data_IF_206735334581
#
_entry.id   IF_206735334581
#
_cell.length_a   1.000
_cell.length_b   1.000
_cell.length_c   1.000
_cell.angle_alpha   90.00
_cell.angle_beta   90.00
_cell.angle_gamma   90.00
#
_symmetry.space_group_name_H-M   'P 1'
#
loop_
_entity.id
_entity.type
_entity.pdbx_description
1 polymer ?
#
# COMPACT_ATOMS: atom_id res chain seq x y z
N UNK A 1 -1.22 20.07 -3.07
CA UNK A 1 -0.20 19.93 -1.86
C UNK A 1 -0.38 18.70 -0.87
N UNK A 2 -2.02 18.35 -0.64
CA UNK A 2 -1.90 17.20 0.23
C UNK A 2 -2.23 16.00 -0.49
N UNK A 3 -3.11 16.01 -1.65
CA UNK A 3 -2.77 14.55 -2.26
C UNK A 3 -1.02 13.80 -2.70
N UNK A 4 -0.51 14.68 -3.23
CA UNK A 4 1.18 14.90 -3.77
C UNK A 4 1.56 14.26 -2.76
N UNK A 5 1.10 14.75 -1.71
CA UNK A 5 1.93 14.06 -0.62
C UNK A 5 1.68 12.83 0.10
N UNK A 6 0.54 12.70 0.01
CA UNK A 6 -0.20 11.29 0.34
C UNK A 6 0.31 9.96 -1.02
N UNK A 7 0.64 10.40 -1.99
CA UNK A 7 1.08 9.72 -3.05
C UNK A 7 2.03 9.59 -3.20
N UNK A 8 3.53 10.86 -2.70
CA UNK A 8 4.52 10.33 -2.65
C UNK A 8 4.97 9.80 -1.40
N UNK A 9 4.10 9.30 0.06
CA UNK A 9 4.53 8.99 0.71
C UNK A 9 4.39 7.60 0.72
N UNK A 10 3.17 6.96 -0.17
CA UNK A 10 2.89 5.81 -0.23
C UNK A 10 4.24 5.47 -1.96
N UNK A 11 4.58 6.27 -2.92
CA UNK A 11 5.34 5.61 -3.63
C UNK A 11 6.59 5.61 -2.72
N UNK A 12 7.07 6.24 -1.96
CA UNK A 12 8.65 6.36 -1.56
C UNK A 12 8.43 5.69 -0.73
N UNK A 13 7.81 4.46 0.04
CA UNK A 13 7.10 3.58 1.10
C UNK A 13 7.62 2.49 -0.27
N UNK A 14 6.89 2.50 -0.83
CA UNK A 14 7.51 1.57 -2.19
C UNK A 14 8.57 1.14 -3.02
N UNK A 15 9.26 2.56 -3.16
CA UNK A 15 10.65 2.47 -3.43
C UNK A 15 11.80 2.20 -2.65
N UNK A 16 11.38 2.81 -1.06
CA UNK A 16 12.30 2.43 0.03
C UNK A 16 12.21 0.95 0.16
N UNK A 17 11.48 0.45 -0.05
CA UNK A 17 11.50 -1.07 0.35
C UNK A 17 12.25 -1.64 -0.39
N UNK A 18 11.45 -1.83 -2.06
CA UNK A 18 12.51 -2.50 -2.91
C UNK A 18 13.66 -2.53 -3.18
N UNK A 19 14.34 -0.97 -3.31
CA UNK A 19 15.74 -0.50 -3.14
C UNK A 19 16.58 -1.13 -1.16
N UNK A 20 15.79 -1.09 -0.21
CA UNK A 20 16.04 -1.77 1.25
C UNK A 20 16.45 -3.19 0.79
N UNK A 21 15.54 -3.55 0.52
CA UNK A 21 15.79 -5.35 0.29
C UNK A 21 17.10 -6.20 -0.26
N UNK A 22 17.84 -4.73 -1.52
CA UNK A 22 18.89 -5.59 -1.82
C UNK A 22 19.73 -5.41 -0.79
N UNK A 23 20.02 -5.09 0.61
CA UNK A 23 20.98 -4.57 1.42
C UNK A 23 20.60 -4.91 2.77
N UNK A 24 18.84 -5.86 2.78
CA UNK A 24 18.72 -6.29 3.79
C UNK A 24 19.44 -7.21 4.67
N UNK A 25 19.57 -7.11 6.23
CA UNK A 25 20.52 -8.07 7.17
C UNK A 25 21.91 -8.17 6.61
N UNK A 26 22.33 -6.79 5.85
CA UNK A 26 24.09 -6.93 5.85
C UNK A 26 24.33 -5.67 6.89
N UNK A 27 26.11 -5.55 6.84
CA UNK A 27 26.44 -4.80 8.00
C UNK A 27 26.85 -3.20 6.84
N UNK A 28 26.75 -2.41 7.54
CA UNK A 28 27.28 -1.29 6.83
C UNK A 28 28.39 -1.14 6.31
N UNK A 29 29.43 -1.67 6.49
CA UNK A 29 30.96 -1.91 6.14
C UNK A 29 30.61 -3.31 5.09
N UNK A 30 29.96 -3.89 4.91
CA UNK A 30 29.56 -4.42 3.69
C UNK A 30 28.63 -4.10 2.47
N UNK A 31 27.15 -2.56 2.74
CA UNK A 31 26.77 -1.79 1.65
C UNK A 31 27.93 -1.32 1.57
N UNK A 32 28.87 -0.57 1.98
CA UNK A 32 29.84 0.78 1.82
C UNK A 32 30.71 0.18 0.45
N UNK A 33 31.30 -1.13 1.05
CA UNK A 33 32.30 -1.60 0.05
C UNK A 33 32.02 -2.34 -1.30
N UNK A 34 30.52 -2.79 -1.50
CA UNK A 34 29.82 -3.12 -2.87
C UNK A 34 28.78 -2.32 -3.26
N UNK A 35 28.88 -1.49 -2.95
CA UNK A 35 27.87 0.20 -3.40
C UNK A 35 28.37 1.43 -2.50
N UNK A 36 30.03 1.39 -2.89
CA UNK A 36 30.77 2.85 -2.57
C UNK A 36 30.11 4.09 -3.17
N UNK A 37 29.15 4.17 -3.99
CA UNK A 37 27.51 5.61 -3.68
C UNK A 37 26.72 5.57 -3.46
N UNK A 38 26.47 4.45 -2.62
CA UNK A 38 25.20 4.10 -1.92
C UNK A 38 24.15 3.02 -2.83
N UNK A 39 23.46 2.57 -2.59
CA UNK A 39 22.21 1.93 -3.05
C UNK A 39 21.25 2.72 -4.20
N UNK A 40 21.69 3.06 -5.39
CA UNK A 40 20.62 3.76 -5.51
C UNK A 40 20.44 3.06 -7.13
N UNK A 41 20.17 2.17 -7.58
CA UNK A 41 19.64 1.21 -8.88
C UNK A 41 18.87 0.13 -8.10
N UNK A 42 17.18 -0.02 -8.71
CA UNK A 42 17.05 -0.92 -8.44
C UNK A 42 17.30 -2.33 -9.65
N UNK A 43 17.74 -3.59 -8.78
CA UNK A 43 18.31 -4.63 -9.39
C UNK A 43 17.86 -5.85 -9.23
N UNK A 44 18.26 -6.82 -9.79
CA UNK A 44 17.71 -8.10 -9.30
C UNK A 44 18.72 -8.37 -8.08
N UNK A 45 18.16 -9.62 -7.41
CA UNK A 45 18.54 -10.35 -6.20
C UNK A 45 18.46 -9.65 -5.09
N UNK A 46 19.30 -8.91 -4.14
CA UNK A 46 19.13 -9.13 -3.04
C UNK A 46 19.34 -10.22 -1.67
N UNK A 47 18.57 -9.67 -0.59
CA UNK A 47 18.22 -10.98 0.34
C UNK A 47 17.05 -12.03 0.18
N UNK A 48 16.70 -11.38 -1.30
CA UNK A 48 15.49 -12.50 -1.05
C UNK A 48 15.31 -13.19 -2.65
N UNK A 49 16.38 -12.52 -3.68
CA UNK A 49 16.30 -13.27 -5.26
C UNK A 49 15.17 -12.05 -5.58
N UNK A 50 14.60 -11.19 -5.59
CA UNK A 50 13.31 -10.67 -6.19
C UNK A 50 13.93 -10.08 -7.73
N UNK A 51 13.07 -9.81 -8.50
CA UNK A 51 13.38 -9.07 -9.61
C UNK A 51 13.60 -6.99 -9.33
N UNK A 52 14.14 -6.66 -9.98
CA UNK A 52 14.15 -5.43 -10.04
C UNK A 52 12.93 -4.31 -9.60
N UNK A 53 13.27 -3.73 -8.58
CA UNK A 53 11.74 -3.26 -8.53
C UNK A 53 10.38 -3.95 -7.47
N UNK A 54 10.75 -5.16 -7.64
CA UNK A 54 9.72 -6.18 -6.56
C UNK A 54 9.70 -5.35 -5.54
N UNK A 55 8.61 -5.15 -4.76
CA UNK A 55 8.21 -5.40 -3.22
C UNK A 55 8.53 -6.40 -2.19
N UNK A 56 8.64 -6.31 -0.98
CA UNK A 56 8.56 -6.91 -0.06
C UNK A 56 7.52 -7.17 0.26
N UNK A 57 7.35 -7.67 1.61
CA UNK A 57 6.11 -8.03 2.71
C UNK A 57 5.41 -6.40 3.04
N UNK A 58 6.70 -5.47 3.41
CA UNK A 58 6.76 -4.12 3.61
C UNK A 58 5.16 -3.91 2.63
N UNK A 59 5.45 -3.74 1.82
CA UNK A 59 4.52 -3.16 0.81
C UNK A 59 3.85 -3.85 0.37
N UNK A 60 3.27 -5.44 0.51
CA UNK A 60 2.55 -5.74 0.28
C UNK A 60 0.98 -5.59 1.22
N UNK A 61 2.19 -5.66 2.88
CA UNK A 61 1.30 -5.46 3.49
C UNK A 61 0.67 -4.10 3.57
N UNK A 62 0.90 -2.61 3.35
CA UNK A 62 0.92 -1.54 3.35
C UNK A 62 -0.06 -1.39 2.16
N UNK A 63 -0.18 -2.22 1.08
CA UNK A 63 -0.84 -2.23 -0.06
C UNK A 63 -2.29 -2.82 0.34
N UNK A 64 -2.18 -3.93 1.40
CA UNK A 64 -3.40 -4.97 1.29
C UNK A 64 -4.32 -3.59 2.47
N UNK A 65 -3.35 -3.30 3.53
CA UNK A 65 -4.01 -2.30 4.54
C UNK A 65 -4.86 -0.86 4.00
N UNK A 66 -4.26 -0.41 3.24
CA UNK A 66 -4.61 0.90 1.81
C UNK A 66 -5.87 0.43 1.26
N UNK A 67 -5.61 -0.51 0.28
CA UNK A 67 -6.97 -1.22 0.28
C UNK A 67 -8.11 -1.60 1.02
N UNK A 68 -8.09 -2.17 1.93
CA UNK A 68 -9.26 -2.37 3.00
C UNK A 68 -9.92 -0.69 3.87
N UNK A 69 -8.82 -0.10 4.15
CA UNK A 69 -9.22 1.36 4.19
C UNK A 69 -10.00 2.17 3.20
N UNK A 70 -9.83 1.82 2.07
CA UNK A 70 -10.47 2.81 0.70
C UNK A 70 -11.89 1.64 0.75
N UNK A 71 -11.74 0.49 0.89
CA UNK A 71 -13.24 -0.29 0.58
C UNK A 71 -13.59 0.31 1.61
N UNK A 72 -13.78 -0.03 3.11
CA UNK A 72 -14.54 0.81 4.43
C UNK A 72 -14.78 1.96 4.15
N UNK A 73 -13.75 3.44 3.66
CA UNK A 73 -14.17 4.63 3.11
C UNK A 73 -15.20 4.87 2.66
N UNK A 74 -15.48 3.86 1.25
CA UNK A 74 -16.78 3.77 0.27
C UNK A 74 -17.89 3.22 0.87
N UNK A 75 -17.86 2.04 1.55
CA UNK A 75 -19.21 1.27 2.18
C UNK A 75 -19.62 2.72 3.21
N UNK A 76 -18.88 3.24 4.38
CA UNK A 76 -19.44 4.44 5.06
C UNK A 76 -19.88 5.76 4.48
N UNK A 77 -19.32 6.03 3.26
CA UNK A 77 -19.80 6.51 2.60
C UNK A 77 -21.10 6.69 2.13
N UNK A 78 -21.07 5.33 1.25
CA UNK A 78 -22.41 4.79 1.12
C UNK A 78 -24.09 4.72 1.92
N UNK A 79 -23.24 4.58 3.25
CA UNK A 79 -24.22 4.30 4.30
C UNK A 79 -24.92 6.08 4.77
N UNK A 80 -23.97 6.72 4.52
CA UNK A 80 -24.23 8.29 4.96
C UNK A 80 -25.25 8.97 3.66
N UNK A 81 -25.01 8.46 2.60
CA UNK A 81 -25.80 8.98 1.07
C UNK A 81 -27.34 8.04 1.41
N UNK A 82 -27.22 6.87 2.09
CA UNK A 82 -28.36 5.87 2.33
C UNK A 82 -29.66 6.90 3.30
N UNK A 83 -28.49 6.66 4.31
CA UNK A 83 -29.25 7.61 5.62
C UNK A 83 -29.56 9.04 5.47
N UNK A 84 -29.31 9.94 4.36
CA UNK A 84 -30.08 11.12 3.65
C UNK A 84 -30.97 10.89 2.78
N UNK A 85 -31.65 9.95 1.89
CA UNK A 85 -32.22 9.91 1.29
C UNK A 85 -33.98 9.99 2.25
N UNK A 86 -34.82 10.71 1.84
CA UNK A 86 -36.37 10.86 2.43
C UNK A 86 -36.79 9.40 2.33
N UNK A 87 -37.54 8.86 3.80
CA UNK A 87 -38.08 7.51 3.87
C UNK A 87 -39.41 7.39 2.90
N UNK A 88 -39.21 7.68 1.93
CA UNK A 88 -40.42 7.36 0.96
C UNK A 88 -40.01 5.91 0.84
N UNK A 89 -41.16 5.28 1.49
CA UNK A 89 -40.95 3.51 0.53
C UNK A 89 -40.42 2.22 1.51
N UNK A 90 -40.43 2.90 3.29
CA UNK A 90 -39.91 1.33 3.78
C UNK A 90 -40.80 0.51 4.00
N UNK A 91 -41.40 0.36 2.71
CA UNK A 91 -42.30 -0.94 2.58
C UNK A 91 -42.17 -2.17 1.46
N UNK A 92 -40.75 -2.16 1.24
CA UNK A 92 -40.48 -3.38 -0.10
C UNK A 92 -39.33 -4.14 0.46
N UNK A 93 -38.40 -3.90 1.53
CA UNK A 93 -37.20 -4.71 1.46
C UNK A 93 -37.21 -5.68 2.65
N UNK A 94 -38.10 -6.51 3.39
CA UNK A 94 -38.50 -7.50 4.31
C UNK A 94 -39.09 -8.74 3.56
N UNK A 95 -38.25 -8.92 1.57
CA UNK A 95 -39.34 -10.05 0.80
C UNK A 95 -37.71 -10.47 0.59
N UNK A 96 -36.09 -10.54 1.17
CA UNK A 96 -35.60 -11.30 0.36
C UNK A 96 -34.91 -12.65 1.75
N UNK A 97 -35.54 -12.47 2.82
CA UNK A 97 -34.86 -13.84 3.21
C UNK A 97 -35.62 -14.81 4.05
N UNK A 98 -36.61 -14.87 3.18
CA UNK A 98 -37.42 -16.29 3.44
C UNK A 98 -36.99 -17.75 1.55
#
# INVERSE_FOLDING_TARGET
MQIDRAQGCLLGQLAGDALGSLVEFRTPEDIRREYPGGVRELADGGSWGTIAGQPTDDSEMALSLARMLAEQAEQTQLLKKDSKRPRESTYLATACLT
#
